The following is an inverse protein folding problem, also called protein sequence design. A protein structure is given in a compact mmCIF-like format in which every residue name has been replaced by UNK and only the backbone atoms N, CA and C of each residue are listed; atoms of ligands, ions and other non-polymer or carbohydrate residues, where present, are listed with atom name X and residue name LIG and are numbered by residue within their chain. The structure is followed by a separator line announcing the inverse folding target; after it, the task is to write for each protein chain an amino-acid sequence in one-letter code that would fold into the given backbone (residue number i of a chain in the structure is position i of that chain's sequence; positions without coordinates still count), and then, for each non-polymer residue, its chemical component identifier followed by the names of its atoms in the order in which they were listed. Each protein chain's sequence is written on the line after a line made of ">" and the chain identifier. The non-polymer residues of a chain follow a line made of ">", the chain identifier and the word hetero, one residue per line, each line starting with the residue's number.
data_IF_388504970961
#
_entry.id   IF_388504970961
#
_cell.length_a   1.000
_cell.length_b   1.000
_cell.length_c   1.000
_cell.angle_alpha   90.00
_cell.angle_beta   90.00
_cell.angle_gamma   90.00
#
_symmetry.space_group_name_H-M   'P 1'
#
loop_
_entity.id
_entity.type
_entity.pdbx_description
1 polymer ?
#
# COMPACT_ATOMS: atom_id res chain seq x y z
N UNK A 1 -24.45 -2.53 13.89
CA UNK A 1 -23.97 -2.15 15.50
C UNK A 1 -23.19 -2.80 16.08
N UNK A 2 -22.00 -2.87 15.74
CA UNK A 2 -20.75 -3.45 16.10
C UNK A 2 -21.43 -3.91 18.03
N UNK A 3 -21.53 -5.14 18.67
CA UNK A 3 -22.07 -5.22 19.77
C UNK A 3 -21.09 -5.28 20.86
N UNK A 4 -19.88 -5.09 20.63
CA UNK A 4 -18.43 -5.26 20.88
C UNK A 4 -17.83 -3.98 21.47
N UNK A 5 -18.16 -3.29 22.51
CA UNK A 5 -17.23 -2.52 22.84
C UNK A 5 -15.91 -2.31 23.31
N UNK A 6 -15.48 -3.31 22.33
CA UNK A 6 -14.36 -4.12 23.28
C UNK A 6 -13.26 -3.59 22.17
N UNK A 7 -12.74 -2.64 21.98
CA UNK A 7 -11.31 -2.25 21.21
C UNK A 7 -11.25 -3.53 20.04
N UNK A 8 -11.07 -3.73 18.92
CA UNK A 8 -10.39 -4.43 17.88
C UNK A 8 -8.51 -4.45 18.31
N UNK A 9 -8.47 -3.82 18.92
CA UNK A 9 -6.89 -3.52 19.33
C UNK A 9 -6.18 -4.51 20.06
N UNK A 10 -6.84 -5.50 20.39
CA UNK A 10 -5.91 -6.71 21.46
C UNK A 10 -5.12 -7.60 20.49
N UNK A 11 -5.31 -7.72 19.19
CA UNK A 11 -4.91 -8.41 18.36
C UNK A 11 -4.51 -7.84 16.98
N UNK A 12 -3.49 -6.94 17.05
CA UNK A 12 -3.46 -6.09 15.36
C UNK A 12 -2.82 -6.62 14.56
N UNK A 13 -2.71 -6.66 13.12
CA UNK A 13 -2.03 -7.07 11.97
C UNK A 13 -1.34 -6.04 11.63
N UNK A 14 -0.47 -6.25 11.75
CA UNK A 14 0.81 -5.61 10.97
C UNK A 14 1.32 -5.79 9.52
N UNK A 15 1.48 -4.95 9.19
CA UNK A 15 2.30 -5.82 7.62
C UNK A 15 1.94 -6.96 6.32
N UNK A 16 2.93 -6.91 5.81
CA UNK A 16 2.37 -8.08 4.77
C UNK A 16 2.13 -9.56 5.27
N UNK A 17 1.36 -10.22 4.99
CA UNK A 17 1.07 -11.72 4.94
C UNK A 17 2.17 -12.12 4.03
N UNK A 18 2.45 -13.69 3.93
CA UNK A 18 3.07 -14.49 2.66
C UNK A 18 1.87 -14.92 1.63
N UNK A 19 2.49 -14.47 0.88
CA UNK A 19 1.98 -14.38 -0.56
C UNK A 19 1.83 -15.75 -1.23
N UNK A 20 0.73 -16.69 -1.28
CA UNK A 20 0.83 -17.71 -1.77
C UNK A 20 1.92 -17.99 -3.36
N UNK A 21 2.46 -19.26 -3.44
CA UNK A 21 3.51 -19.24 -4.45
C UNK A 21 2.96 -18.84 -6.08
N UNK A 22 1.13 -19.33 -6.13
CA UNK A 22 0.75 -18.89 -7.42
C UNK A 22 0.33 -17.54 -7.56
N UNK A 23 0.08 -16.63 -6.47
CA UNK A 23 0.52 -15.25 -6.71
C UNK A 23 1.76 -14.94 -7.07
N UNK A 24 3.30 -15.30 -6.80
CA UNK A 24 4.43 -14.76 -7.03
C UNK A 24 4.58 -15.34 -8.21
N UNK A 25 4.07 -16.41 -8.97
CA UNK A 25 4.58 -16.69 -10.52
C UNK A 25 3.32 -15.93 -11.29
N UNK A 26 2.40 -15.62 -11.04
CA UNK A 26 1.36 -14.67 -11.53
C UNK A 26 1.86 -13.51 -11.87
N UNK A 27 2.93 -12.82 -11.01
CA UNK A 27 3.43 -11.69 -10.76
C UNK A 27 4.45 -11.51 -11.81
N UNK A 28 5.37 -12.72 -11.62
CA UNK A 28 6.45 -13.06 -12.90
C UNK A 28 5.61 -13.69 -13.95
N UNK A 29 5.02 -13.67 -14.42
CA UNK A 29 4.04 -13.86 -15.54
C UNK A 29 3.64 -12.58 -16.15
N UNK A 30 3.00 -11.80 -15.34
CA UNK A 30 2.66 -10.02 -15.65
C UNK A 30 4.00 -9.30 -16.25
N UNK A 31 5.23 -9.46 -15.40
CA UNK A 31 6.37 -8.71 -15.91
C UNK A 31 7.19 -9.46 -17.38
N UNK A 32 6.78 -10.71 -17.39
CA UNK A 32 6.99 -11.13 -18.59
C UNK A 32 6.26 -10.70 -20.01
N UNK A 33 4.86 -10.60 -19.59
CA UNK A 33 4.13 -9.86 -20.70
C UNK A 33 2.92 -11.19 -21.05
N UNK A 34 3.05 -12.60 -20.48
CA UNK A 34 2.33 -13.41 -20.40
C UNK A 34 0.72 -13.51 -19.95
N UNK A 35 0.67 -12.85 -19.08
CA UNK A 35 -0.78 -12.37 -18.79
C UNK A 35 -0.70 -10.82 -18.78
N UNK A 36 -2.58 -10.40 -18.88
CA UNK A 36 -2.96 -9.17 -18.40
C UNK A 36 -2.88 -8.69 -17.04
N UNK A 37 -2.80 -7.09 -16.85
CA UNK A 37 -3.30 -6.60 -15.51
C UNK A 37 -4.58 -7.23 -15.03
N UNK A 38 -5.75 -7.47 -15.80
CA UNK A 38 -6.89 -8.02 -15.36
C UNK A 38 -6.41 -9.49 -14.91
N UNK A 39 -5.95 -10.42 -15.59
CA UNK A 39 -6.12 -11.87 -15.04
C UNK A 39 -5.19 -11.67 -14.01
N UNK A 40 -3.69 -10.56 -13.93
CA UNK A 40 -3.28 -10.70 -12.51
C UNK A 40 -4.27 -10.46 -10.94
N UNK A 41 -5.19 -9.42 -11.48
CA UNK A 41 -6.01 -8.99 -10.57
C UNK A 41 -6.72 -10.09 -10.28
N UNK A 42 -7.61 -10.91 -10.92
CA UNK A 42 -8.29 -11.86 -10.57
C UNK A 42 -7.70 -13.14 -9.67
N UNK A 43 -6.17 -13.23 -9.98
CA UNK A 43 -5.35 -13.96 -8.83
C UNK A 43 -5.51 -13.34 -8.04
N UNK A 44 -4.91 -11.80 -7.88
CA UNK A 44 -5.01 -11.46 -7.16
C UNK A 44 -6.31 -11.27 -5.93
N UNK A 45 -7.23 -11.48 -6.38
CA UNK A 45 -8.67 -11.27 -5.55
C UNK A 45 -8.86 -12.99 -5.11
N UNK A 46 -8.92 -13.74 -6.01
CA UNK A 46 -8.63 -15.14 -5.26
C UNK A 46 -8.19 -14.88 -3.78
N UNK A 47 -6.50 -14.83 -3.74
CA UNK A 47 -5.10 -14.81 -2.72
C UNK A 47 -6.03 -14.13 -1.80
N UNK A 48 -6.22 -12.53 -1.69
CA UNK A 48 -6.93 -12.09 -0.53
C UNK A 48 -8.41 -12.60 -0.02
N UNK A 49 -8.86 -13.24 -1.06
CA UNK A 49 -10.58 -13.85 -0.52
C UNK A 49 -10.26 -15.12 0.16
N UNK A 50 -9.01 -15.98 -0.01
CA UNK A 50 -8.94 -17.09 0.72
C UNK A 50 -7.63 -17.29 2.49
N UNK A 51 -7.09 -15.90 2.10
CA UNK A 51 -6.10 -14.97 3.15
C UNK A 51 -7.66 -14.37 4.33
N UNK A 52 -8.51 -13.56 3.72
CA UNK A 52 -9.45 -13.27 4.62
C UNK A 52 -10.24 -14.61 5.22
N UNK A 53 -10.72 -15.90 4.42
CA UNK A 53 -11.19 -16.67 5.37
C UNK A 53 -9.93 -17.01 6.05
N UNK A 54 -9.49 -17.30 5.84
CA UNK A 54 -8.37 -17.79 6.80
C UNK A 54 -8.02 -16.53 8.19
N UNK A 55 -7.86 -15.26 7.99
CA UNK A 55 -8.17 -14.61 8.83
C UNK A 55 -9.59 -14.55 9.98
N UNK A 56 -10.40 -14.96 9.24
CA UNK A 56 -12.07 -15.70 9.84
C UNK A 56 -11.99 -16.53 10.79
N UNK A 57 -11.23 -17.69 10.28
CA UNK A 57 -11.10 -18.85 10.85
C UNK A 57 -10.56 -18.84 12.24
N UNK A 58 -9.11 -17.92 11.96
CA UNK A 58 -8.51 -17.55 13.17
C UNK A 58 -9.24 -17.11 14.35
N UNK A 59 -10.04 -16.26 14.05
CA UNK A 59 -11.13 -15.04 14.54
C UNK A 59 -10.85 -14.23 14.70
N UNK A 60 -9.90 -13.89 13.62
CA UNK A 60 -9.09 -11.98 14.05
C UNK A 60 -10.47 -11.23 13.95
N UNK A 61 -10.62 -10.22 14.51
CA UNK A 61 -11.71 -9.50 14.18
C UNK A 61 -11.75 -8.03 13.27
N UNK A 62 -10.30 -8.18 13.29
CA UNK A 62 -10.39 -7.41 11.83
C UNK A 62 -9.37 -7.94 10.44
N UNK A 63 -10.11 -7.83 9.25
CA UNK A 63 -9.55 -8.62 7.84
C UNK A 63 -8.51 -7.60 7.53
N UNK A 64 -7.66 -7.78 6.44
CA UNK A 64 -7.05 -7.12 5.70
C UNK A 64 -6.73 -7.60 4.47
N UNK A 65 -6.50 -7.12 3.39
CA UNK A 65 -5.55 -7.23 2.36
C UNK A 65 -4.58 -8.38 2.34
N UNK A 66 -4.25 -7.82 3.13
CA UNK A 66 -2.37 -8.67 3.29
C UNK A 66 -1.67 -8.45 2.41
N UNK A 67 -1.53 -6.97 1.74
CA UNK A 67 -0.87 -6.08 1.27
C UNK A 67 -0.70 -7.10 -0.49
N UNK A 68 -1.54 -8.29 -0.83
CA UNK A 68 -1.04 -8.84 -1.80
C UNK A 68 -0.90 -8.33 -2.81
N UNK A 69 -1.35 -6.97 -3.07
CA UNK A 69 -1.21 -6.33 -4.53
C UNK A 69 -0.23 -5.25 -4.61
N UNK A 70 0.38 -5.21 -3.26
CA UNK A 70 1.76 -4.41 -3.22
C UNK A 70 2.67 -5.13 -3.83
N UNK A 71 3.93 -4.13 -3.89
CA UNK A 71 5.40 -4.51 -4.22
C UNK A 71 6.22 -3.94 -3.04
N UNK A 72 5.50 -2.99 -2.64
CA UNK A 72 6.15 -2.18 -1.40
C UNK A 72 5.06 -1.48 -0.62
N UNK A 73 5.48 -1.85 1.07
CA UNK A 73 4.17 -1.29 1.70
C UNK A 73 3.93 0.30 1.50
N UNK A 74 4.45 1.30 1.24
CA UNK A 74 4.70 2.54 1.15
C UNK A 74 4.61 2.99 0.06
N UNK A 75 5.51 2.56 -0.57
CA UNK A 75 6.07 3.39 -1.90
C UNK A 75 4.65 3.34 -2.93
N UNK A 76 3.83 1.92 -3.10
CA UNK A 76 2.64 1.99 -3.96
C UNK A 76 1.55 2.47 -3.41
N UNK A 77 1.41 3.19 -2.18
CA UNK A 77 0.22 4.04 -1.77
C UNK A 77 0.96 5.39 -2.31
N UNK A 78 2.38 6.15 -2.02
CA UNK A 78 2.62 7.24 -2.69
C UNK A 78 3.05 7.23 -4.42
N UNK A 79 2.98 6.36 -5.25
CA UNK A 79 2.59 6.07 -6.26
C UNK A 79 1.40 5.73 -6.73
N UNK A 80 0.22 5.74 -5.91
CA UNK A 80 -0.96 5.79 -6.08
C UNK A 80 -1.75 7.20 -6.09
N UNK A 81 -0.84 8.12 -5.36
CA UNK A 81 -1.07 9.95 -5.38
C UNK A 81 -0.94 10.71 -6.51
N UNK A 82 -1.92 11.70 -7.05
CA UNK A 82 -1.74 12.17 -7.68
C UNK A 82 -0.61 13.11 -7.99
N UNK A 83 -0.08 13.75 -8.98
CA UNK A 83 1.33 14.48 -8.78
C UNK A 83 2.60 13.70 -8.08
N UNK A 84 2.33 12.61 -7.87
CA UNK A 84 3.66 11.40 -7.43
C UNK A 84 4.06 10.29 -8.46
N UNK A 85 5.42 10.64 -8.82
CA UNK A 85 6.07 9.65 -9.42
C UNK A 85 6.87 8.82 -9.04
N UNK A 86 7.15 7.71 -10.13
CA UNK A 86 7.90 6.16 -9.96
C UNK A 86 9.41 6.83 -10.15
N UNK A 87 9.74 6.68 -9.12
CA UNK A 87 11.80 7.02 -9.08
C UNK A 87 12.49 5.83 -9.72
N UNK A 88 13.47 6.22 -9.96
CA UNK A 88 14.55 4.81 -9.94
C UNK A 88 15.89 5.56 -9.39
N UNK A 89 15.79 5.02 -7.89
CA UNK A 89 17.46 5.48 -7.70
C UNK A 89 18.65 4.28 -7.33
N UNK A 90 19.61 4.73 -7.80
CA UNK A 90 20.84 4.12 -8.09
C UNK A 90 21.42 3.23 -6.71
N UNK A 91 20.52 3.14 -5.51
CA UNK A 91 20.75 2.95 -4.34
C UNK A 91 19.46 2.88 -3.35
N UNK A 92 19.11 1.34 -3.18
CA UNK A 92 17.60 1.40 -2.27
C UNK A 92 18.13 1.67 -1.05
N UNK A 93 17.12 1.50 0.05
CA UNK A 93 17.40 1.10 1.18
C UNK A 93 18.25 0.10 1.52
N UNK A 94 19.39 0.47 2.51
CA UNK A 94 19.97 -0.81 3.36
C UNK A 94 19.67 -1.19 4.75
N UNK A 95 19.65 -2.41 4.74
CA UNK A 95 19.28 -3.41 5.75
C UNK A 95 20.11 -4.07 6.25
N UNK A 96 20.83 -3.99 7.24
CA UNK A 96 21.68 -4.99 7.57
C UNK A 96 22.96 -5.32 6.43
N UNK A 97 22.09 -6.43 6.00
CA UNK A 97 23.26 -7.27 5.03
C UNK A 97 22.38 -7.38 3.60
N UNK A 98 21.29 -6.50 3.43
CA UNK A 98 20.73 -6.32 2.12
C UNK A 98 20.14 -5.16 1.69
N UNK A 99 20.09 -5.22 0.64
CA UNK A 99 20.05 -3.69 -0.22
C UNK A 99 18.61 -4.05 -1.30
N UNK A 100 17.99 -3.15 -0.47
CA UNK A 100 16.57 -3.13 -1.32
C UNK A 100 16.68 -3.17 -2.80
N UNK A 101 16.15 -3.18 -3.51
CA UNK A 101 15.69 -2.44 -5.33
C UNK A 101 15.94 -0.94 -5.26
N UNK A 102 16.13 -0.20 -6.32
CA UNK A 102 16.74 0.95 -5.98
C UNK A 102 14.96 1.61 -6.76
N UNK A 103 14.16 1.86 -5.60
CA UNK A 103 13.07 2.05 -6.30
C UNK A 103 12.30 3.66 -5.04
N UNK A 104 12.15 5.14 -5.88
CA UNK A 104 11.67 6.03 -4.60
C UNK A 104 10.17 6.73 -5.47
N UNK A 105 9.77 7.54 -4.81
CA UNK A 105 8.48 8.47 -5.26
C UNK A 105 9.14 9.61 -5.22
N UNK A 106 8.95 10.64 -6.51
CA UNK A 106 9.13 11.83 -6.19
C UNK A 106 7.94 12.48 -6.91
N UNK A 107 7.86 14.14 -6.88
CA UNK A 107 6.97 14.69 -7.52
C UNK A 107 7.06 15.32 -9.00
N UNK A 108 5.98 15.11 -9.63
CA UNK A 108 6.04 15.72 -10.65
C UNK A 108 4.60 16.64 -10.60
N UNK A 109 3.79 16.49 -10.01
CA UNK A 109 2.88 18.11 -9.71
C UNK A 109 2.69 18.48 -8.28
N UNK A 110 1.07 19.01 -7.88
CA UNK A 110 0.88 18.89 -6.43
C UNK A 110 0.13 17.76 -6.16
N UNK A 111 0.03 16.86 -4.90
CA UNK A 111 -0.31 16.07 -4.27
C UNK A 111 -1.91 16.20 -4.64
N UNK A 112 -2.54 15.14 -5.05
CA UNK A 112 -3.92 14.93 -4.35
C UNK A 112 -4.17 13.33 -4.11
N UNK A 113 -4.96 13.29 -3.28
CA UNK A 113 -5.81 11.75 -3.21
C UNK A 113 -6.62 10.93 -4.19
N UNK A 114 -7.14 12.19 -4.93
CA UNK A 114 -8.56 11.61 -6.16
C UNK A 114 -8.24 10.37 -6.68
N UNK A 115 -9.03 9.32 -6.71
CA UNK A 115 -9.40 8.00 -7.22
C UNK A 115 -7.75 7.46 -7.06
N UNK A 116 -7.49 7.39 -5.96
CA UNK A 116 -6.36 6.41 -5.45
C UNK A 116 -6.38 5.11 -5.44
N UNK A 117 -6.02 4.14 -5.95
CA UNK A 117 -6.16 3.07 -6.42
C UNK A 117 -6.77 2.39 -4.78
N UNK A 118 -5.74 2.32 -3.64
CA UNK A 118 -6.47 1.84 -2.41
C UNK A 118 -8.01 1.91 -1.87
N UNK A 119 -8.88 2.54 -2.23
CA UNK A 119 -9.97 3.49 -2.13
C UNK A 119 -10.38 1.69 -2.53
N UNK A 120 -10.41 1.13 -4.45
CA UNK A 120 -11.30 0.24 -4.61
C UNK A 120 -10.39 -1.17 -4.05
N UNK A 121 -8.91 -1.29 -3.61
CA UNK A 121 -9.08 -1.86 -2.82
C UNK A 121 -9.27 -2.50 -1.30
N UNK A 122 -9.79 -1.41 -0.94
CA UNK A 122 -10.17 -1.54 0.26
C UNK A 122 -11.73 -1.69 0.45
N UNK A 123 -12.43 -1.54 -0.70
CA UNK A 123 -13.49 -1.95 -0.89
C UNK A 123 -14.05 -3.20 -1.10
N UNK A 124 -13.17 -4.09 -2.01
CA UNK A 124 -13.08 -5.41 -2.16
C UNK A 124 -13.13 -6.38 -0.90
N UNK A 125 -12.14 -5.53 0.44
CA UNK A 125 -12.04 -6.19 1.87
C UNK A 125 -13.20 -5.73 2.24
N UNK A 126 -13.92 -4.71 2.21
CA UNK A 126 -15.33 -4.40 3.03
C UNK A 126 -16.36 -5.20 2.30
N UNK A 127 -15.82 -5.82 0.87
CA UNK A 127 -17.07 -7.30 0.93
C UNK A 127 -17.40 -8.05 1.59
N UNK A 128 -16.32 -8.58 2.57
CA UNK A 128 -16.35 -9.34 3.10
C UNK A 128 -16.46 -9.06 4.72
N UNK A 129 -16.47 -8.26 4.82
CA UNK A 129 -17.41 -7.70 6.32
C UNK A 129 -18.47 -8.02 6.66
N UNK A 130 -18.52 -8.54 8.07
CA UNK A 130 -20.12 -8.68 8.78
C UNK A 130 -19.71 -8.45 10.30
N UNK A 131 -20.83 -9.00 11.06
CA UNK A 131 -20.98 -8.50 12.33
C UNK A 131 -20.16 -9.07 13.44
N UNK A 132 -19.07 -9.82 12.77
CA UNK A 132 -18.04 -10.15 13.59
C UNK A 132 -16.54 -9.93 13.53
N UNK A 133 -16.58 -9.24 11.59
CA UNK A 133 -14.96 -8.67 11.43
C UNK A 133 -15.33 -7.55 10.59
N UNK A 134 -14.39 -6.60 11.16
CA UNK A 134 -14.45 -5.28 10.13
C UNK A 134 -13.28 -4.87 9.45
N UNK A 135 -13.21 -4.70 8.27
CA UNK A 135 -12.33 -4.02 7.20
C UNK A 135 -11.26 -3.10 7.38
N UNK A 136 -10.30 -3.60 7.04
CA UNK A 136 -8.94 -2.20 7.35
C UNK A 136 -7.85 -1.94 6.06
N UNK A 137 -7.62 -1.45 6.20
CA UNK A 137 -6.54 -1.03 4.76
C UNK A 137 -5.53 -0.54 5.19
N UNK A 138 -4.22 -1.20 5.60
CA UNK A 138 -2.62 -0.31 6.10
C UNK A 138 -2.02 1.04 4.84
N UNK A 139 -2.07 1.98 5.48
CA UNK A 139 -1.30 2.90 4.48
C UNK A 139 0.29 3.44 5.31
N UNK A 140 0.67 4.00 4.79
CA UNK A 140 2.16 4.91 5.58
C UNK A 140 1.81 5.69 6.34
N UNK A 141 2.30 6.41 7.44
CA UNK A 141 1.98 7.36 7.94
C UNK A 141 2.36 8.58 7.33
N UNK A 142 1.68 9.62 7.13
CA UNK A 142 2.70 11.23 6.46
C UNK A 142 3.65 11.53 6.37
N UNK A 143 4.10 11.53 7.62
CA UNK A 143 5.76 11.77 7.83
C UNK A 143 6.39 10.41 7.18
N UNK A 144 6.05 9.14 6.99
CA UNK A 144 6.99 8.30 5.80
C UNK A 144 6.97 9.00 4.45
N UNK A 145 6.06 9.65 4.13
CA UNK A 145 6.19 10.08 2.64
C UNK A 145 6.80 11.57 2.73
N UNK A 146 6.86 12.39 4.03
CA UNK A 146 7.25 13.58 3.95
C UNK A 146 8.60 13.09 4.00
N UNK A 147 9.43 12.73 4.90
CA UNK A 147 10.92 11.29 4.33
C UNK A 147 11.36 10.76 3.24
N UNK A 148 10.11 10.55 2.62
CA UNK A 148 10.87 9.96 1.12
C UNK A 148 11.02 10.98 0.45
N UNK A 149 10.02 12.07 0.46
CA UNK A 149 10.14 13.53 -0.41
C UNK A 149 11.34 14.66 -0.08
N UNK A 150 11.46 13.86 1.02
CA UNK A 150 13.08 14.75 1.32
C UNK A 150 14.16 13.60 1.32
N UNK A 151 14.24 13.14 0.86
CA UNK A 151 15.23 11.48 0.63
C UNK A 151 16.36 12.20 -0.48
N UNK A 152 17.69 12.26 -0.33
CA UNK A 152 18.81 12.50 -1.75
C UNK A 152 17.78 13.85 -2.48
N UNK A 153 18.19 13.34 -3.95
CA UNK A 153 17.70 14.42 -5.06
C UNK A 153 16.02 14.84 -5.13
N UNK A 154 15.79 13.64 -3.95
CA UNK A 154 13.94 14.03 -4.10
C UNK A 154 13.77 15.39 -3.87
N UNK A 155 14.62 16.00 -2.72
CA UNK A 155 14.38 17.42 -1.79
C UNK A 155 14.29 18.88 -2.99
N UNK A 156 14.73 18.93 -4.28
CA UNK A 156 14.96 19.62 -4.92
C UNK A 156 14.04 19.47 -5.79
N UNK A 157 13.42 18.54 -6.35
CA UNK A 157 11.82 18.38 -7.19
C UNK A 157 10.99 18.48 -6.06
N UNK A 158 11.04 18.04 -4.58
CA UNK A 158 9.66 18.97 -3.75
C UNK A 158 9.72 20.31 -3.68
N UNK A 159 10.70 21.12 -3.82
CA UNK A 159 11.05 22.31 -3.46
C UNK A 159 10.27 22.95 -4.61
N UNK A 160 10.95 22.32 -5.67
CA UNK A 160 10.22 23.05 -6.88
C UNK A 160 8.93 23.17 -7.11
N UNK A 161 7.74 22.27 -6.37
CA UNK A 161 6.39 21.89 -6.60
C UNK A 161 5.65 22.63 -5.27
N UNK A 162 6.66 22.60 -4.35
CA UNK A 162 6.12 23.42 -2.96
C UNK A 162 7.48 24.32 -2.44
N UNK A 163 7.65 24.98 -3.02
CA UNK A 163 8.46 26.44 -2.52
C UNK A 163 7.68 26.58 -0.95
N UNK A 164 6.63 26.81 -0.57
CA UNK A 164 6.54 27.05 0.85
C UNK A 164 5.94 25.63 1.79
N UNK A 165 6.85 25.10 2.52
CA UNK A 165 6.73 23.93 3.32
C UNK A 165 5.24 23.82 4.16
N UNK A 166 4.40 24.69 4.40
CA UNK A 166 3.29 24.72 5.25
C UNK A 166 2.25 24.03 3.97
N UNK A 167 2.44 24.76 3.11
CA UNK A 167 1.73 23.91 1.49
C UNK A 167 1.56 22.56 1.39
N UNK A 168 2.68 22.00 1.64
CA UNK A 168 3.20 20.50 1.39
C UNK A 168 2.87 19.84 2.69
N UNK A 169 3.16 20.49 3.77
CA UNK A 169 2.23 19.67 5.04
C UNK A 169 0.46 19.35 4.58
N UNK A 170 0.22 20.65 4.57
CA UNK A 170 -1.37 20.48 4.50
C UNK A 170 -1.56 19.88 3.12
N UNK A 171 -1.25 19.38 2.20
CA UNK A 171 -1.78 18.16 1.21
C UNK A 171 -0.97 17.15 1.51
N UNK A 172 0.00 16.94 2.30
CA UNK A 172 -0.02 15.29 2.74
C UNK A 172 -0.83 14.93 3.92
N UNK A 173 -1.35 15.65 4.88
CA UNK A 173 -2.02 15.89 6.03
C UNK A 173 -3.42 15.98 6.23
N UNK A 174 -4.25 16.17 4.77
CA UNK A 174 -5.18 16.39 4.43
C UNK A 174 -5.82 15.37 3.33
#
# INVERSE_FOLDING_TARGET
>A
MYKNNQAPFKFDIVGSFLRPDYLKEAREQLKKGDITEEQLRKVEDQAIQELIDKQKKAGLPVITDGEFRRSWWHLDFMWGLQGVEKLEVTQGYTFHDEVTRGESAGLCGKISGENHPFIEHFKYVKLFEDSSVLARQTIPAPAQFLAELERGDNLEKTRAWYPDEEELLQDIFL
#
